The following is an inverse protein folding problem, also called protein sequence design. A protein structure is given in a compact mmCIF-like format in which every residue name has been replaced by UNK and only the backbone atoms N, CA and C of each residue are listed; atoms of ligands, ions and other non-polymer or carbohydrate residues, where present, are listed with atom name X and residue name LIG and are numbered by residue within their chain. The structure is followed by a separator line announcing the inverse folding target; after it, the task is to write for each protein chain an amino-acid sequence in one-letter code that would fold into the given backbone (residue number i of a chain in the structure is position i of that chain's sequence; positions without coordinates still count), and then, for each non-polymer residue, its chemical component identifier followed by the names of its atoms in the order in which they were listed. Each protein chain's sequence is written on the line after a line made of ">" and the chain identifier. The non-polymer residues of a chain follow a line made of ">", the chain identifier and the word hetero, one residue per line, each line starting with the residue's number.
data_IF_955313867204
#
_entry.id   IF_955313867204
#
_cell.length_a   1.000
_cell.length_b   1.000
_cell.length_c   1.000
_cell.angle_alpha   90.00
_cell.angle_beta   90.00
_cell.angle_gamma   90.00
#
_symmetry.space_group_name_H-M   'P 1'
#
loop_
_entity.id
_entity.type
_entity.pdbx_description
1 polymer ?
#
# COMPACT_ATOMS: atom_id res chain seq x y z
N UNK A 1 -3.35 29.00 -4.97
CA UNK A 1 -3.44 27.80 -4.78
C UNK A 1 -2.55 27.46 -3.70
N UNK A 2 -1.03 28.31 -3.10
CA UNK A 2 -0.50 27.49 -2.21
C UNK A 2 -1.11 28.35 -0.37
N UNK A 3 -1.28 29.76 -0.93
CA UNK A 3 -2.11 30.12 0.43
C UNK A 3 -3.35 29.19 1.25
N UNK A 4 -3.80 28.62 -0.01
CA UNK A 4 -5.15 28.13 0.04
C UNK A 4 -4.98 26.58 0.66
N UNK A 5 -4.06 25.79 0.50
CA UNK A 5 -3.51 24.99 1.06
C UNK A 5 -3.04 24.59 2.35
N UNK A 6 -2.76 26.30 2.44
CA UNK A 6 -2.19 26.47 4.09
C UNK A 6 -3.43 26.47 5.12
N UNK A 7 -3.85 27.28 3.96
CA UNK A 7 -5.31 27.75 5.30
C UNK A 7 -5.72 26.63 5.78
N UNK A 8 -6.03 25.53 4.42
CA UNK A 8 -7.03 23.91 5.09
C UNK A 8 -6.12 23.14 5.85
N UNK A 9 -4.37 23.12 5.44
CA UNK A 9 -3.75 22.57 6.83
C UNK A 9 -3.45 23.32 7.68
N UNK A 10 -3.38 25.04 7.90
CA UNK A 10 -3.69 25.13 9.47
C UNK A 10 -4.94 24.91 10.00
N UNK A 11 -6.10 24.77 9.03
CA UNK A 11 -7.90 24.30 9.39
C UNK A 11 -7.68 22.97 10.00
N UNK A 12 -7.05 22.28 9.31
CA UNK A 12 -7.05 20.86 10.04
C UNK A 12 -6.31 20.46 10.89
N UNK A 13 -5.16 21.14 11.13
CA UNK A 13 -4.27 21.38 11.96
C UNK A 13 -4.92 21.69 13.45
N UNK A 14 -5.98 23.07 13.20
CA UNK A 14 -6.26 23.70 14.50
C UNK A 14 -7.81 22.93 15.03
N UNK A 15 -8.52 22.10 14.00
CA UNK A 15 -9.65 21.23 14.50
C UNK A 15 -9.08 20.35 15.13
N UNK A 16 -7.87 19.48 14.70
CA UNK A 16 -7.15 18.67 15.75
C UNK A 16 -7.04 19.28 16.78
N UNK A 17 -6.44 19.93 17.08
CA UNK A 17 -5.77 20.82 18.46
C UNK A 17 -7.30 21.49 19.16
N UNK A 18 -8.05 21.68 18.71
CA UNK A 18 -9.60 22.32 19.15
C UNK A 18 -10.43 20.84 19.85
N UNK A 19 -10.41 19.86 19.27
CA UNK A 19 -11.32 18.71 19.41
C UNK A 19 -10.31 17.91 20.50
N UNK A 20 -8.75 18.13 20.65
CA UNK A 20 -7.74 17.21 21.83
C UNK A 20 -8.16 18.20 22.83
N UNK A 21 -8.66 19.81 22.98
CA UNK A 21 -8.66 20.56 24.22
C UNK A 21 -9.56 19.89 24.49
N UNK A 22 -11.21 19.65 23.99
CA UNK A 22 -12.33 19.15 24.62
C UNK A 22 -12.23 17.82 24.94
N UNK A 23 -11.92 17.55 26.44
CA UNK A 23 -11.67 16.30 26.59
C UNK A 23 -13.23 15.59 26.50
N UNK A 24 -13.33 14.25 26.22
CA UNK A 24 -14.13 13.17 25.59
C UNK A 24 -14.87 13.46 24.54
N UNK A 25 -14.36 13.23 23.75
CA UNK A 25 -14.50 12.94 21.92
C UNK A 25 -15.10 11.46 22.06
N UNK A 26 -16.91 11.34 22.29
CA UNK A 26 -17.55 10.30 21.77
C UNK A 26 -17.06 10.25 20.98
N UNK A 27 -16.28 9.44 19.89
CA UNK A 27 -16.16 9.11 18.65
C UNK A 27 -17.52 8.60 18.61
N UNK A 28 -18.74 8.88 18.30
CA UNK A 28 -19.31 8.03 17.26
C UNK A 28 -19.22 7.83 16.34
N UNK A 29 -18.35 6.36 16.10
CA UNK A 29 -18.33 6.09 14.95
C UNK A 29 -19.26 5.64 13.76
N UNK A 30 -19.00 6.77 12.76
CA UNK A 30 -19.71 6.47 11.47
C UNK A 30 -20.28 5.73 11.50
N UNK A 31 -22.03 6.02 11.71
CA UNK A 31 -23.07 5.06 11.44
C UNK A 31 -23.32 3.57 10.00
N UNK A 32 -22.38 4.09 9.51
CA UNK A 32 -21.92 2.90 8.82
C UNK A 32 -20.33 1.93 9.35
N UNK A 33 -21.13 1.59 10.55
CA UNK A 33 -20.09 0.69 11.70
C UNK A 33 -20.78 -0.81 10.21
N UNK A 34 -20.28 -0.61 9.84
CA UNK A 34 -20.25 -2.26 8.32
C UNK A 34 -20.70 -3.27 9.20
N UNK A 35 -21.98 -3.46 8.79
CA UNK A 35 -22.40 -4.98 9.14
C UNK A 35 -21.27 -6.34 9.64
N UNK A 36 -21.25 -7.02 10.23
CA UNK A 36 -20.22 -8.22 9.94
C UNK A 36 -20.65 -8.97 8.61
N UNK A 37 -21.72 -8.55 7.82
CA UNK A 37 -21.67 -8.97 6.41
C UNK A 37 -20.94 -8.13 5.44
N UNK A 38 -20.44 -6.79 5.60
CA UNK A 38 -19.76 -5.85 4.60
C UNK A 38 -18.20 -6.52 4.60
N UNK A 39 -18.01 -7.16 4.48
CA UNK A 39 -16.70 -7.43 3.27
C UNK A 39 -16.35 -7.05 2.02
N UNK A 40 -15.00 -7.27 2.12
CA UNK A 40 -14.60 -6.91 0.45
C UNK A 40 -14.68 -7.48 -0.75
N UNK A 41 -15.34 -8.83 -0.39
CA UNK A 41 -15.47 -10.17 -1.20
C UNK A 41 -17.16 -9.99 -1.63
N UNK A 42 -18.05 -9.26 -0.48
CA UNK A 42 -19.10 -8.97 -0.41
C UNK A 42 -19.48 -7.71 -1.39
N UNK A 43 -18.78 -6.84 -1.03
CA UNK A 43 -18.76 -5.13 -1.88
C UNK A 43 -18.58 -4.60 -2.99
N UNK A 44 -17.58 -5.96 -3.55
CA UNK A 44 -16.36 -5.35 -5.14
C UNK A 44 -16.83 -6.56 -5.71
N UNK A 45 -16.28 -7.83 -5.07
CA UNK A 45 -15.92 -8.93 -5.91
C UNK A 45 -16.85 -9.87 -6.15
N UNK A 46 -17.88 -10.43 -5.28
CA UNK A 46 -18.94 -11.18 -5.51
C UNK A 46 -19.96 -10.29 -6.67
N UNK A 47 -20.64 -9.08 -5.74
CA UNK A 47 -21.37 -8.24 -7.09
C UNK A 47 -21.02 -8.05 -8.95
N UNK A 48 -19.53 -8.54 -8.57
CA UNK A 48 -18.79 -8.40 -9.83
C UNK A 48 -18.54 -9.76 -10.64
N UNK A 49 -19.57 -10.71 -9.90
CA UNK A 49 -19.45 -12.01 -10.94
C UNK A 49 -18.11 -12.88 -10.03
N UNK A 50 -17.51 -12.74 -9.53
CA UNK A 50 -16.37 -12.95 -8.95
C UNK A 50 -16.22 -14.23 -8.27
N UNK A 51 -15.80 -15.78 -7.63
CA UNK A 51 -16.06 -16.18 -6.86
C UNK A 51 -14.99 -15.61 -5.59
N UNK A 52 -15.17 -15.28 -4.26
CA UNK A 52 -14.52 -15.06 -3.36
C UNK A 52 -14.70 -15.29 -1.77
N UNK A 53 -13.36 -15.56 -1.12
CA UNK A 53 -13.52 -16.46 -0.02
C UNK A 53 -12.73 -15.68 1.12
N UNK A 54 -13.12 -14.76 2.13
CA UNK A 54 -12.33 -14.48 3.01
C UNK A 54 -11.41 -15.21 4.07
N UNK A 55 -10.52 -14.77 4.06
CA UNK A 55 -8.99 -15.16 5.57
C UNK A 55 -8.84 -14.26 6.50
N UNK A 56 -8.94 -14.50 7.17
CA UNK A 56 -8.34 -14.68 8.41
C UNK A 56 -6.72 -15.05 8.59
N UNK A 57 -5.78 -14.25 8.74
CA UNK A 57 -3.99 -14.82 9.10
C UNK A 57 -4.17 -13.86 10.50
N UNK A 58 -3.22 -14.50 11.60
CA UNK A 58 -2.87 -13.82 12.57
C UNK A 58 -1.71 -13.35 12.58
N UNK A 59 -1.02 -12.38 12.78
CA UNK A 59 0.53 -12.10 12.41
C UNK A 59 1.03 -12.40 13.79
N UNK A 60 2.53 -12.16 13.94
CA UNK A 60 3.25 -12.62 15.37
C UNK A 60 2.91 -12.27 16.35
N UNK A 61 2.96 -10.78 16.18
CA UNK A 61 2.59 -9.71 17.45
C UNK A 61 1.44 -9.89 16.91
N UNK A 62 0.53 -10.39 17.07
CA UNK A 62 -1.28 -10.21 17.21
C UNK A 62 -1.78 -9.82 16.16
N UNK A 63 -2.01 -9.09 15.63
CA UNK A 63 -2.59 -8.84 14.53
C UNK A 63 -3.48 -9.51 13.56
N UNK A 64 -4.72 -9.15 13.50
CA UNK A 64 -5.80 -10.17 12.35
C UNK A 64 -6.09 -9.38 11.26
N UNK A 65 -5.08 -10.26 10.43
CA UNK A 65 -5.27 -9.51 8.90
C UNK A 65 -6.19 -9.91 7.92
N UNK A 66 -7.03 -9.83 7.25
CA UNK A 66 -7.66 -9.93 6.47
C UNK A 66 -7.16 -10.01 4.55
N UNK A 67 -7.09 -11.57 4.55
CA UNK A 67 -7.57 -11.89 3.40
C UNK A 67 -8.77 -12.39 2.24
N UNK A 68 -8.51 -11.42 0.77
CA UNK A 68 -9.59 -12.23 0.25
C UNK A 68 -9.08 -13.14 -0.81
N UNK A 69 -9.45 -14.31 -1.00
CA UNK A 69 -9.40 -15.78 -2.12
C UNK A 69 -10.15 -15.26 -3.43
N UNK A 70 -9.99 -14.91 -4.70
CA UNK A 70 -10.61 -14.57 -5.70
C UNK A 70 -10.43 -15.96 -6.97
N UNK A 71 -11.29 -15.82 -8.01
CA UNK A 71 -10.94 -17.28 -8.80
C UNK A 71 -12.00 -16.41 -9.83
N UNK A 72 -11.50 -16.85 -11.32
CA UNK A 72 -12.48 -16.16 -12.66
C UNK A 72 -14.13 -16.77 -12.77
N UNK A 73 -14.62 -15.85 -13.31
CA UNK A 73 -16.32 -16.00 -13.14
C UNK A 73 -16.58 -17.35 -14.06
N UNK A 74 -15.79 -17.83 -14.95
CA UNK A 74 -15.60 -18.68 -15.73
C UNK A 74 -14.95 -20.10 -15.21
N UNK A 75 -14.52 -20.57 -13.95
CA UNK A 75 -13.80 -22.25 -13.32
C UNK A 75 -14.94 -22.77 -12.75
N UNK A 76 -14.93 -23.60 -12.73
CA UNK A 76 -16.34 -24.74 -12.09
C UNK A 76 -15.39 -23.82 -10.38
N UNK A 77 -16.36 -24.34 -9.40
CA UNK A 77 -16.11 -24.00 -8.42
C UNK A 77 -14.93 -25.22 -7.83
N UNK A 78 -14.56 -26.70 -7.92
CA UNK A 78 -14.05 -27.49 -7.89
C UNK A 78 -12.51 -27.86 -8.68
N UNK A 79 -12.54 -26.73 -9.63
CA UNK A 79 -11.73 -26.77 -10.89
C UNK A 79 -9.96 -26.53 -10.08
N UNK A 80 -8.96 -27.22 -10.88
CA UNK A 80 -7.81 -26.66 -10.59
C UNK A 80 -7.59 -25.01 -10.31
N UNK A 81 -7.25 -24.52 -9.98
CA UNK A 81 -6.50 -23.24 -9.65
C UNK A 81 -5.08 -23.28 -9.96
N UNK A 82 -5.32 -21.77 -10.97
CA UNK A 82 -3.75 -21.15 -11.34
C UNK A 82 -2.54 -21.01 -10.40
N UNK A 83 -1.34 -20.54 -10.41
CA UNK A 83 -0.20 -20.14 -9.71
C UNK A 83 -0.90 -19.01 -8.84
N UNK A 84 -0.61 -18.86 -7.89
CA UNK A 84 -1.08 -18.18 -6.75
C UNK A 84 -0.82 -17.08 -6.93
N UNK A 85 -1.31 -15.52 -6.57
CA UNK A 85 -0.95 -13.99 -6.92
C UNK A 85 -0.90 -13.33 -5.39
N UNK A 86 -0.49 -12.54 -4.86
CA UNK A 86 -0.22 -11.74 -3.63
C UNK A 86 -0.64 -10.41 -4.57
N UNK A 87 -1.37 -9.87 -3.85
CA UNK A 87 -1.73 -8.20 -4.24
C UNK A 87 -1.47 -7.81 -3.14
N UNK A 88 -0.40 -6.91 -2.70
CA UNK A 88 -0.28 -5.70 -1.60
C UNK A 88 -0.07 -4.29 -2.23
N UNK A 89 -1.35 -3.70 -1.60
CA UNK A 89 -1.76 -2.40 -1.52
C UNK A 89 -0.73 -1.15 -1.46
N UNK A 90 -0.71 0.19 -1.34
CA UNK A 90 -0.19 1.20 -1.11
C UNK A 90 -0.44 1.75 0.18
N UNK A 91 0.42 3.20 0.92
CA UNK A 91 -0.41 3.70 1.93
C UNK A 91 -1.25 4.36 1.46
N UNK A 92 -2.41 4.19 2.73
CA UNK A 92 -3.55 4.86 2.88
C UNK A 92 -4.78 4.02 2.14
N UNK A 93 -4.42 2.95 1.23
CA UNK A 93 -5.13 2.53 0.58
C UNK A 93 -5.13 0.56 1.18
N UNK A 94 -5.92 0.04 1.03
CA UNK A 94 -6.60 -1.59 1.18
C UNK A 94 -6.57 -2.40 0.15
N UNK A 95 -7.37 -3.56 0.02
CA UNK A 95 -7.55 -4.53 -0.89
C UNK A 95 -8.33 -3.61 -2.15
N UNK A 96 -9.04 -3.29 -1.74
CA UNK A 96 -10.51 -2.20 -2.60
C UNK A 96 -9.63 -1.86 -3.98
N UNK A 97 -8.22 -1.12 -3.31
CA UNK A 97 -7.59 -0.71 -4.62
C UNK A 97 -7.39 -1.34 -5.73
N UNK A 98 -7.41 -2.67 -5.71
CA UNK A 98 -7.21 -3.60 -7.18
C UNK A 98 -8.37 -3.85 -7.61
N UNK A 99 -9.06 -3.39 -7.08
CA UNK A 99 -10.88 -3.32 -7.71
C UNK A 99 -11.38 -2.03 -8.28
N UNK A 100 -10.48 -1.16 -8.40
CA UNK A 100 -11.23 0.29 -8.60
C UNK A 100 -11.84 0.79 -9.66
N UNK A 101 -11.99 -0.28 -10.67
CA UNK A 101 -12.13 0.03 -11.99
C UNK A 101 -13.56 -1.20 -12.53
N UNK A 102 -13.61 -1.17 -13.99
CA UNK A 102 -14.52 -2.17 -14.67
C UNK A 102 -13.62 -3.60 -14.63
N UNK A 103 -14.16 -4.88 -14.39
CA UNK A 103 -13.59 -6.07 -14.52
C UNK A 103 -12.30 -5.94 -15.53
N UNK A 104 -12.42 -5.61 -16.60
CA UNK A 104 -11.51 -5.13 -17.59
C UNK A 104 -10.06 -4.30 -17.52
N UNK A 105 -10.71 -3.45 -16.17
CA UNK A 105 -9.68 -2.59 -16.33
C UNK A 105 -9.11 -2.83 -14.58
N UNK A 106 -9.47 -3.28 -14.21
CA UNK A 106 -8.77 -3.68 -12.39
C UNK A 106 -7.92 -4.95 -12.31
N UNK A 107 -6.74 -4.72 -11.62
CA UNK A 107 -5.87 -5.93 -12.10
C UNK A 107 -6.30 -7.18 -11.26
N UNK A 108 -7.05 -7.07 -10.15
CA UNK A 108 -7.27 -8.27 -8.97
C UNK A 108 -8.02 -8.78 -10.18
N UNK A 109 -8.69 -8.12 -10.99
CA UNK A 109 -9.81 -9.04 -11.85
C UNK A 109 -9.52 -9.83 -13.18
N UNK A 110 -8.62 -8.81 -13.74
CA UNK A 110 -7.73 -8.87 -15.45
C UNK A 110 -6.96 -10.82 -14.62
N UNK A 111 -6.17 -10.43 -13.76
CA UNK A 111 -5.26 -11.71 -13.08
C UNK A 111 -6.31 -12.88 -13.14
N UNK A 112 -7.66 -12.93 -12.03
CA UNK A 112 -8.35 -13.96 -11.94
C UNK A 112 -9.11 -14.72 -13.23
N UNK A 113 -9.29 -13.64 -14.41
CA UNK A 113 -9.49 -14.07 -15.64
C UNK A 113 -8.64 -14.94 -16.66
N UNK A 114 -7.22 -14.25 -16.42
CA UNK A 114 -6.08 -14.70 -16.82
C UNK A 114 -5.31 -15.94 -16.20
N UNK A 115 -6.28 -16.44 -15.22
CA UNK A 115 -6.23 -17.53 -14.52
C UNK A 115 -5.30 -17.82 -13.37
N UNK A 116 -4.63 -16.99 -12.74
CA UNK A 116 -4.24 -16.99 -11.58
C UNK A 116 -5.42 -16.92 -10.33
N UNK A 117 -4.73 -17.70 -8.95
CA UNK A 117 -5.12 -17.63 -7.86
C UNK A 117 -4.92 -16.47 -7.06
N UNK A 118 -5.80 -15.81 -7.50
CA UNK A 118 -5.58 -14.44 -6.63
C UNK A 118 -5.94 -13.99 -5.22
N UNK A 119 -4.92 -13.33 -4.92
CA UNK A 119 -5.38 -13.18 -3.12
C UNK A 119 -4.32 -12.00 -2.92
N UNK A 120 -5.74 -11.33 -2.13
CA UNK A 120 -5.75 -9.99 -2.03
C UNK A 120 -5.22 -9.20 -0.11
N UNK A 121 -4.15 -8.83 -0.28
CA UNK A 121 -3.77 -8.78 1.34
C UNK A 121 -4.26 -7.28 1.62
N UNK A 122 -4.53 -7.37 3.05
CA UNK A 122 -5.05 -5.82 3.58
C UNK A 122 -3.85 -6.13 4.65
N UNK A 123 -3.39 -4.57 4.80
CA UNK A 123 -2.49 -4.61 6.25
C UNK A 123 -2.97 -4.35 7.47
N UNK A 124 -3.18 -4.22 8.49
CA UNK A 124 -3.24 -3.89 9.92
C UNK A 124 -3.65 -2.78 10.01
N UNK A 125 -4.79 -1.96 10.26
CA UNK A 125 -5.40 -0.60 10.66
C UNK A 125 -6.48 -0.63 9.63
N UNK A 126 -6.32 -1.02 8.35
CA UNK A 126 -7.13 -0.75 7.65
C UNK A 126 -8.76 -1.42 7.47
N UNK A 127 -9.53 -0.46 6.61
CA UNK A 127 -11.86 -1.20 7.49
C UNK A 127 -11.40 -2.58 7.17
N UNK A 128 -10.56 -3.13 6.58
CA UNK A 128 -10.68 -4.69 6.51
C UNK A 128 -9.77 -5.02 7.25
N UNK A 129 -8.95 -4.71 8.24
CA UNK A 129 -7.82 -5.35 8.94
C UNK A 129 -7.50 -4.34 10.13
N UNK A 130 -8.88 -4.41 11.17
CA UNK A 130 -8.61 -4.00 12.20
C UNK A 130 -8.47 -4.54 13.56
N UNK A 131 -8.38 -5.96 13.39
CA UNK A 131 -8.61 -6.97 14.36
C UNK A 131 -7.03 -7.31 15.24
N UNK A 132 -6.64 -7.46 16.47
CA UNK A 132 -5.96 -7.76 17.28
C UNK A 132 -6.28 -8.73 18.39
N UNK A 133 -5.62 -9.73 18.91
CA UNK A 133 -5.86 -10.61 19.83
C UNK A 133 -6.12 -10.33 20.74
N UNK A 134 -5.91 -9.01 21.52
CA UNK A 134 -5.38 -8.71 22.78
C UNK A 134 -5.79 -6.82 23.11
N UNK A 135 -5.47 -6.18 21.80
CA UNK A 135 -5.94 -5.17 21.40
C UNK A 135 -6.98 -4.10 20.78
N UNK A 136 -7.17 -3.46 20.80
CA UNK A 136 -8.35 -2.21 20.27
C UNK A 136 -7.94 -1.23 19.57
N UNK A 137 -8.45 -1.10 18.73
CA UNK A 137 -8.24 0.24 18.12
C UNK A 137 -8.26 1.40 18.50
N UNK A 138 -8.72 1.51 19.21
CA UNK A 138 -8.74 2.74 20.47
C UNK A 138 -7.65 2.73 21.19
N UNK A 139 -6.87 1.61 21.23
CA UNK A 139 -5.53 1.58 22.31
C UNK A 139 -4.70 2.59 21.45
N UNK A 140 -3.80 3.35 21.96
CA UNK A 140 -2.79 3.82 20.79
C UNK A 140 -1.58 2.81 20.88
N UNK A 141 -1.54 1.89 21.42
CA UNK A 141 -0.45 0.71 21.14
C UNK A 141 -0.96 -0.01 20.02
N UNK A 142 -2.16 0.24 19.41
CA UNK A 142 -2.70 -1.02 18.75
C UNK A 142 -2.59 -0.09 17.15
N UNK A 143 -1.48 1.24 17.15
CA UNK A 143 -1.20 2.10 16.24
C UNK A 143 0.38 2.15 16.66
N UNK A 144 1.10 1.82 17.36
CA UNK A 144 2.47 1.46 17.19
C UNK A 144 3.20 0.84 16.44
N UNK A 145 3.09 1.20 15.08
CA UNK A 145 3.70 0.23 14.25
C UNK A 145 3.64 1.25 12.77
N UNK A 146 5.04 0.57 12.14
CA UNK A 146 5.64 1.81 10.47
C UNK A 146 5.26 0.59 9.48
N UNK A 147 5.75 0.75 8.24
CA UNK A 147 5.85 -0.12 7.03
C UNK A 147 6.81 -1.11 7.35
N UNK A 148 7.75 -0.84 8.12
CA UNK A 148 8.67 -2.21 9.02
C UNK A 148 7.47 -3.30 9.36
N UNK A 149 6.86 -3.26 10.12
CA UNK A 149 6.00 -4.39 11.07
C UNK A 149 5.12 -4.94 9.81
N UNK A 150 4.74 -3.94 8.66
CA UNK A 150 3.68 -4.20 7.83
C UNK A 150 4.54 -5.55 6.71
N UNK A 151 5.90 -5.23 6.78
CA UNK A 151 6.84 -5.76 6.17
C UNK A 151 7.17 -7.16 6.55
N UNK A 152 7.59 -7.05 7.61
CA UNK A 152 8.20 -8.14 8.41
C UNK A 152 7.16 -9.68 9.31
N UNK A 153 6.57 -8.53 9.47
CA UNK A 153 4.75 -9.30 10.20
C UNK A 153 3.28 -9.43 9.46
N UNK A 154 2.66 -8.56 8.55
CA UNK A 154 1.92 -8.47 8.01
C UNK A 154 2.10 -9.32 6.83
N UNK A 155 3.25 -8.75 5.87
CA UNK A 155 3.35 -9.54 4.37
C UNK A 155 3.81 -10.79 4.51
N UNK A 156 4.97 -10.85 5.28
CA UNK A 156 5.48 -12.33 5.84
C UNK A 156 4.44 -13.21 6.37
N UNK A 157 3.82 -12.95 6.88
CA UNK A 157 2.49 -14.26 7.44
C UNK A 157 1.37 -14.19 5.75
N UNK A 158 0.85 -13.24 5.83
CA UNK A 158 0.35 -13.25 4.43
C UNK A 158 0.81 -14.52 3.02
N UNK A 159 2.04 -13.93 2.61
CA UNK A 159 3.30 -14.82 2.29
C UNK A 159 3.13 -16.52 2.37
N UNK A 160 3.37 -16.50 3.83
CA UNK A 160 2.85 -18.16 4.49
C UNK A 160 2.01 -18.63 4.25
N UNK A 161 0.96 -17.97 4.52
CA UNK A 161 -0.43 -18.51 4.30
C UNK A 161 -0.80 -18.56 3.15
N UNK A 162 -0.78 -17.76 1.98
CA UNK A 162 -0.84 -18.50 0.70
C UNK A 162 -0.06 -19.65 0.27
N UNK A 163 1.48 -19.61 0.23
CA UNK A 163 2.16 -20.70 0.17
C UNK A 163 1.29 -21.79 1.15
N UNK A 164 1.31 -21.74 2.17
CA UNK A 164 0.73 -23.27 3.23
C UNK A 164 -0.47 -23.52 2.47
N UNK A 165 -1.55 -22.54 1.92
CA UNK A 165 -2.45 -22.92 1.18
C UNK A 165 -2.71 -23.86 0.22
N UNK A 166 -1.59 -23.31 -0.81
CA UNK A 166 -1.64 -23.71 -2.23
C UNK A 166 -0.69 -24.45 -2.26
N UNK A 167 0.02 -24.69 -0.93
CA UNK A 167 1.23 -25.37 -1.63
C UNK A 167 2.45 -25.59 -2.88
N UNK A 168 2.43 -24.05 -2.98
CA UNK A 168 2.77 -23.26 -4.21
C UNK A 168 3.71 -22.36 -4.05
N UNK A 169 4.84 -22.23 -4.46
CA UNK A 169 5.63 -20.68 -4.44
C UNK A 169 4.76 -19.73 -4.92
N UNK A 170 4.81 -18.55 -4.06
CA UNK A 170 3.75 -16.91 -4.54
C UNK A 170 3.91 -16.27 -5.55
N UNK A 171 3.65 -15.54 -6.37
CA UNK A 171 3.83 -14.01 -7.26
C UNK A 171 3.54 -13.33 -6.53
N UNK A 172 4.11 -11.95 -6.22
CA UNK A 172 3.91 -10.89 -5.11
C UNK A 172 3.49 -9.59 -6.39
N UNK A 173 2.95 -8.84 -6.00
CA UNK A 173 2.71 -7.48 -6.75
C UNK A 173 2.61 -6.75 -6.10
N UNK A 174 3.27 -5.57 -5.66
CA UNK A 174 3.33 -4.66 -5.01
C UNK A 174 2.97 -3.06 -5.64
N UNK A 175 2.44 -2.10 -4.87
CA UNK A 175 2.38 -0.88 -5.63
C UNK A 175 3.04 0.16 -4.44
N UNK A 176 3.27 0.98 -4.74
CA UNK A 176 3.54 2.33 -4.02
C UNK A 176 4.38 1.41 -2.58
N UNK A 177 4.26 1.80 -1.06
CA UNK A 177 4.41 1.39 -0.34
C UNK A 177 4.68 -0.31 -0.34
N UNK A 178 3.34 -0.88 -0.76
CA UNK A 178 3.70 -2.53 -0.97
C UNK A 178 4.82 -2.91 -1.67
N UNK A 179 5.52 -2.30 -2.45
CA UNK A 179 6.67 -2.26 -3.07
C UNK A 179 8.35 -2.19 -1.62
N UNK A 180 7.98 -0.71 -0.60
CA UNK A 180 8.93 -0.99 0.25
C UNK A 180 8.67 -2.39 0.94
N UNK A 181 7.44 -2.66 1.48
CA UNK A 181 7.17 -3.90 2.33
C UNK A 181 7.94 -4.91 1.29
N UNK A 182 7.31 -5.52 -0.10
CA UNK A 182 8.15 -6.42 -0.66
C UNK A 182 9.38 -6.77 -0.49
N UNK A 183 10.37 -5.66 -1.23
CA UNK A 183 11.92 -5.50 -1.13
C UNK A 183 12.38 -6.09 0.32
N UNK A 184 11.67 -5.24 1.81
CA UNK A 184 12.04 -5.92 3.01
C UNK A 184 12.01 -7.01 3.29
N UNK A 185 10.90 -7.60 3.23
CA UNK A 185 10.44 -8.99 2.84
C UNK A 185 11.28 -10.24 2.58
N UNK A 186 11.57 -9.73 1.22
CA UNK A 186 12.44 -10.59 0.56
C UNK A 186 13.78 -10.65 0.81
N UNK A 187 14.38 -9.71 1.36
CA UNK A 187 15.49 -9.77 2.21
C UNK A 187 15.91 -11.06 3.66
N UNK A 188 14.67 -11.21 3.44
CA UNK A 188 14.46 -12.89 4.25
C UNK A 188 14.61 -13.58 4.05
N UNK A 189 15.75 -14.68 3.83
CA UNK A 189 15.70 -15.96 3.53
C UNK A 189 14.73 -17.12 3.55
N UNK A 190 13.97 -17.04 4.23
CA UNK A 190 12.46 -17.35 4.70
C UNK A 190 11.56 -17.15 3.94
N UNK A 191 11.27 -15.92 3.44
CA UNK A 191 10.50 -14.83 2.86
C UNK A 191 10.43 -15.52 1.42
N UNK A 192 11.74 -14.93 1.13
CA UNK A 192 12.16 -15.47 -0.24
C UNK A 192 11.98 -16.74 -1.03
N UNK A 193 12.09 -17.44 -0.41
CA UNK A 193 11.93 -19.27 -0.26
C UNK A 193 10.96 -19.26 -1.06
N UNK A 194 9.90 -18.73 -0.53
CA UNK A 194 8.06 -19.19 -0.79
C UNK A 194 7.91 -17.97 -2.10
N UNK A 195 8.54 -17.02 -1.98
CA UNK A 195 8.15 -16.30 -3.70
C UNK A 195 9.18 -17.11 -5.00
N UNK A 196 8.41 -16.52 -6.12
CA UNK A 196 8.75 -17.22 -7.11
C UNK A 196 8.40 -15.99 -8.12
N UNK A 197 8.20 -14.67 -7.98
CA UNK A 197 8.60 -13.95 -8.46
C UNK A 197 7.96 -12.68 -7.90
N UNK A 198 8.56 -11.25 -8.10
CA UNK A 198 7.74 -10.22 -7.89
C UNK A 198 7.63 -9.41 -9.12
N UNK A 199 6.59 -8.72 -8.85
CA UNK A 199 6.49 -7.74 -9.93
C UNK A 199 6.23 -6.12 -8.71
N UNK A 200 6.85 -4.94 -8.83
CA UNK A 200 6.71 -3.44 -8.58
C UNK A 200 6.79 -2.74 -9.01
N UNK A 201 4.88 -2.05 -8.84
CA UNK A 201 4.65 -1.48 -9.35
C UNK A 201 5.08 0.08 -8.95
N UNK A 202 5.75 1.31 -9.57
CA UNK A 202 5.72 2.51 -8.69
C UNK A 202 7.51 2.31 -7.29
N UNK A 203 8.45 1.09 -8.00
CA UNK A 203 8.81 0.94 -6.93
C UNK A 203 9.50 1.91 -5.96
N UNK A 204 9.77 1.53 -4.73
CA UNK A 204 10.52 1.85 -3.83
C UNK A 204 11.30 2.05 -3.25
N UNK A 205 12.55 2.48 -2.60
CA UNK A 205 13.14 2.03 -1.42
C UNK A 205 13.94 3.59 -0.39
N UNK A 206 13.88 4.05 -1.18
CA UNK A 206 14.64 5.02 -1.13
C UNK A 206 13.23 6.25 -1.62
N UNK A 207 13.77 7.43 -0.69
CA UNK A 207 12.89 8.67 -1.04
C UNK A 207 13.22 9.97 -1.07
N UNK A 208 14.75 10.08 -1.29
CA UNK A 208 15.39 11.41 -0.74
C UNK A 208 15.28 12.48 -2.10
N UNK A 209 14.62 11.68 -3.45
CA UNK A 209 14.64 12.73 -4.78
C UNK A 209 13.18 12.58 -4.60
N UNK A 210 11.74 12.27 -4.05
CA UNK A 210 10.86 12.32 -4.49
C UNK A 210 10.70 14.32 -4.80
N UNK A 211 9.29 14.35 -5.80
CA UNK A 211 9.43 15.55 -6.11
C UNK A 211 7.86 16.26 -5.66
N UNK A 212 7.07 15.24 -4.79
CA UNK A 212 5.41 16.11 -4.46
C UNK A 212 5.82 17.43 -3.34
N UNK A 213 5.20 18.20 -3.82
CA UNK A 213 5.45 19.61 -3.27
C UNK A 213 4.81 19.93 -2.19
N UNK A 214 3.85 19.36 -1.92
CA UNK A 214 2.60 19.11 -0.65
C UNK A 214 3.78 17.88 0.21
N UNK A 215 4.04 17.23 -0.40
CA UNK A 215 4.93 15.65 0.91
C UNK A 215 6.00 16.75 1.13
N UNK A 216 6.83 17.17 0.55
CA UNK A 216 8.26 17.50 0.85
C UNK A 216 8.03 19.11 1.71
N UNK A 217 6.63 19.99 1.76
CA UNK A 217 6.12 21.08 3.04
C UNK A 217 6.28 20.35 4.23
N UNK A 218 5.37 18.97 3.74
CA UNK A 218 4.82 18.20 5.21
C UNK A 218 6.07 18.16 6.03
N UNK A 219 7.34 17.36 4.99
CA UNK A 219 8.19 16.80 5.28
C UNK A 219 8.81 18.05 6.55
N UNK A 220 9.44 18.94 5.33
CA UNK A 220 10.43 20.13 6.18
C UNK A 220 9.49 20.91 7.10
N UNK A 221 8.28 20.95 7.52
CA UNK A 221 7.80 21.43 8.95
C UNK A 221 7.40 20.41 9.87
N UNK A 222 7.96 19.69 9.88
CA UNK A 222 7.66 18.54 10.58
C UNK A 222 6.72 17.89 11.55
N UNK A 223 5.30 17.65 10.28
CA UNK A 223 4.72 17.58 10.77
C UNK A 223 3.92 16.37 11.38
N UNK A 224 4.84 15.49 11.20
CA UNK A 224 4.81 13.80 11.86
C UNK A 224 5.29 13.86 13.35
N UNK A 225 6.11 14.79 13.19
CA UNK A 225 6.65 14.91 15.06
C UNK A 225 5.51 15.35 15.56
N UNK A 226 4.75 16.22 15.30
CA UNK A 226 4.04 17.47 15.99
C UNK A 226 2.94 16.29 15.92
N UNK A 227 2.30 15.88 15.20
CA UNK A 227 1.26 14.82 15.04
C UNK A 227 1.34 13.79 16.11
N UNK A 228 2.55 13.21 16.16
CA UNK A 228 2.18 12.34 17.16
C UNK A 228 3.10 13.13 19.08
N UNK A 229 3.49 14.18 18.63
CA UNK A 229 3.40 14.67 19.98
C UNK A 229 2.10 15.34 20.72
N UNK A 230 1.04 15.43 19.80
CA UNK A 230 -0.03 15.85 19.99
C UNK A 230 -1.04 14.60 20.33
N UNK A 231 -0.30 13.13 20.56
CA UNK A 231 -0.77 11.81 20.64
C UNK A 231 -1.96 11.30 19.84
N UNK A 232 -1.97 11.65 18.55
CA UNK A 232 -2.64 11.30 17.36
C UNK A 232 -1.93 9.98 17.00
N UNK A 233 -2.30 8.84 16.93
CA UNK A 233 -1.63 7.88 16.76
C UNK A 233 -2.24 6.90 15.41
N UNK A 234 -3.55 7.49 15.35
CA UNK A 234 -4.52 6.68 13.73
C UNK A 234 -4.28 8.17 13.36
N UNK A 235 -4.02 7.78 11.96
CA UNK A 235 -4.09 8.83 10.95
C UNK A 235 -5.63 8.07 9.85
N UNK A 236 -6.85 8.92 10.18
CA UNK A 236 -8.16 8.55 10.00
C UNK A 236 -8.85 9.87 9.10
N UNK A 237 -8.48 9.67 7.65
CA UNK A 237 -8.94 10.87 6.72
C UNK A 237 -10.67 10.43 6.18
N UNK A 238 -10.90 9.84 6.46
CA UNK A 238 -12.43 9.46 6.52
C UNK A 238 -13.31 9.85 7.51
N UNK A 239 -12.87 10.66 8.24
CA UNK A 239 -13.32 11.18 9.99
C UNK A 239 -14.95 12.20 8.77
N UNK A 240 -15.99 12.59 9.30
CA UNK A 240 -16.52 12.88 8.96
C UNK A 240 -16.19 14.48 8.41
N UNK A 241 -15.85 15.14 9.80
CA UNK A 241 -15.44 16.65 9.91
C UNK A 241 -14.28 16.45 8.46
N UNK A 242 -13.76 15.75 8.47
CA UNK A 242 -12.82 15.62 7.34
C UNK A 242 -13.43 15.56 5.74
N UNK A 243 -13.91 14.75 5.60
CA UNK A 243 -14.66 14.61 4.18
C UNK A 243 -15.63 15.86 3.87
N UNK A 244 -16.37 16.14 4.59
CA UNK A 244 -17.09 17.72 5.16
C UNK A 244 -16.35 19.01 4.63
N UNK A 245 -14.96 18.75 4.37
CA UNK A 245 -14.43 19.58 4.60
C UNK A 245 -13.84 20.03 2.94
N UNK A 246 -13.25 18.24 2.97
CA UNK A 246 -13.07 18.09 1.40
C UNK A 246 -13.70 18.13 0.69
N UNK A 247 -14.73 17.91 0.95
CA UNK A 247 -16.37 18.22 -0.38
C UNK A 247 -16.58 19.56 0.04
N UNK A 248 -16.45 20.60 0.38
CA UNK A 248 -16.52 22.13 0.74
C UNK A 248 -14.95 22.98 -0.01
N UNK A 249 -13.43 22.02 -0.20
CA UNK A 249 -12.64 22.45 -1.18
C UNK A 249 -12.91 22.27 -2.35
N UNK A 250 -13.33 20.84 -2.79
CA UNK A 250 -13.86 20.07 -4.40
C UNK A 250 -14.89 20.75 -4.88
N UNK A 251 -15.87 21.00 -3.59
CA UNK A 251 -16.97 21.51 -4.42
C UNK A 251 -16.93 23.19 -5.04
N UNK A 252 -15.65 24.01 -4.58
CA UNK A 252 -15.55 25.72 -4.44
C UNK A 252 -15.13 26.09 -5.69
N UNK A 253 -13.39 25.18 -5.99
CA UNK A 253 -12.54 25.83 -6.61
C UNK A 253 -11.51 25.05 -6.44
N UNK A 254 -11.34 23.92 -6.59
CA UNK A 254 -10.44 22.72 -7.03
C UNK A 254 -11.16 20.95 -7.42
N UNK A 255 -10.42 21.17 -8.34
CA UNK A 255 -11.00 19.78 -8.78
C UNK A 255 -10.11 18.73 -7.64
N UNK A 256 -10.89 17.76 -7.38
CA UNK A 256 -10.22 16.84 -5.97
C UNK A 256 -9.49 16.09 -7.24
N UNK A 257 -9.15 15.30 -8.34
CA UNK A 257 -8.35 15.13 -9.26
C UNK A 257 -6.82 16.18 -9.26
N UNK A 258 -6.80 17.39 -8.78
CA UNK A 258 -5.86 18.03 -8.55
C UNK A 258 -5.20 18.17 -7.42
N UNK A 259 -6.00 17.61 -6.53
CA UNK A 259 -5.18 17.47 -5.05
C UNK A 259 -4.72 16.13 -5.29
N UNK A 260 -4.84 14.92 -5.45
CA UNK A 260 -4.00 13.93 -5.85
C UNK A 260 -3.15 13.64 -7.08
N UNK A 261 -2.77 14.94 -8.09
CA UNK A 261 -2.37 15.29 -8.88
C UNK A 261 -0.75 16.14 -8.26
N UNK A 262 -1.25 16.77 -7.43
CA UNK A 262 0.05 17.62 -6.37
C UNK A 262 0.66 16.69 -5.35
N UNK A 263 0.16 15.59 -5.02
CA UNK A 263 0.77 14.25 -4.37
C UNK A 263 1.07 13.46 -5.08
N UNK A 264 0.70 12.62 -6.15
CA UNK A 264 1.05 11.65 -6.96
C UNK A 264 1.56 11.81 -8.14
N UNK A 265 1.99 13.31 -7.99
CA UNK A 265 2.60 13.65 -10.00
C UNK A 265 1.15 13.64 -10.74
N UNK A 266 1.65 13.68 -12.05
CA UNK A 266 0.68 14.36 -13.18
C UNK A 266 0.35 13.06 -13.60
N UNK A 267 -0.92 12.70 -13.26
CA UNK A 267 -1.39 11.19 -13.87
C UNK A 267 -2.23 11.55 -15.36
N UNK A 268 -2.73 10.46 -16.02
CA UNK A 268 -2.79 10.81 -17.05
C UNK A 268 -3.65 9.88 -17.76
N UNK A 269 -4.30 9.12 -17.07
CA UNK A 269 -4.97 7.75 -17.92
C UNK A 269 -5.95 7.62 -17.10
N UNK A 270 -6.61 8.27 -16.42
CA UNK A 270 -7.96 7.75 -15.58
C UNK A 270 -8.95 8.80 -15.29
N UNK A 271 -9.95 8.56 -15.70
CA UNK A 271 -11.21 9.76 -15.74
C UNK A 271 -11.73 9.83 -14.42
N UNK A 272 -13.10 10.79 -14.58
CA UNK A 272 -13.36 11.70 -13.42
C UNK A 272 -14.09 10.67 -12.45
N UNK A 273 -14.94 9.81 -13.41
CA UNK A 273 -16.05 8.27 -12.59
C UNK A 273 -14.54 7.04 -11.70
N UNK A 274 -13.28 7.43 -12.34
CA UNK A 274 -12.80 6.31 -11.40
C UNK A 274 -12.23 7.18 -10.57
N UNK A 275 -11.91 8.77 -10.14
CA UNK A 275 -11.00 9.06 -9.21
C UNK A 275 -12.80 9.32 -7.86
N UNK A 276 -13.98 9.67 -8.39
CA UNK A 276 -15.00 9.45 -7.47
C UNK A 276 -15.34 8.40 -6.83
N UNK A 277 -14.67 7.30 -7.56
CA UNK A 277 -15.08 5.57 -7.35
C UNK A 277 -13.89 5.20 -6.24
N UNK A 278 -12.79 5.97 -6.56
CA UNK A 278 -11.37 5.70 -5.76
C UNK A 278 -11.45 6.42 -4.03
N UNK A 279 -12.59 7.84 -4.25
CA UNK A 279 -13.02 8.17 -2.87
C UNK A 279 -13.97 7.47 -1.70
N UNK A 280 -14.69 6.93 -2.77
CA UNK A 280 -15.72 5.87 -2.26
C UNK A 280 -14.78 5.21 -0.84
N UNK A 281 -13.71 4.49 -1.35
CA UNK A 281 -13.06 3.43 -0.68
C UNK A 281 -12.32 3.96 -0.13
N UNK A 282 -11.00 5.02 -0.62
CA UNK A 282 -10.40 5.62 -0.12
C UNK A 282 -10.48 7.28 0.54
N UNK A 283 -8.96 7.02 1.54
CA UNK A 283 -8.32 6.68 1.91
C UNK A 283 -8.69 5.50 3.27
N UNK A 284 -7.94 4.34 3.34
CA UNK A 284 -8.03 3.79 4.70
C UNK A 284 -7.22 4.86 5.74
N UNK A 285 -7.14 4.19 7.09
CA UNK A 285 -6.08 4.19 8.09
C UNK A 285 -5.08 4.01 8.45
N UNK A 286 -3.92 4.75 8.64
CA UNK A 286 -3.15 4.66 8.77
C UNK A 286 -2.12 4.69 10.04
N UNK A 287 -0.86 4.50 10.98
CA UNK A 287 -0.39 4.66 11.91
C UNK A 287 0.50 5.67 11.25
N UNK A 288 0.09 6.86 12.40
CA UNK A 288 1.17 7.95 12.28
C UNK A 288 2.69 8.07 12.31
N UNK A 289 2.73 6.47 12.92
CA UNK A 289 3.95 6.05 13.50
C UNK A 289 4.72 5.25 12.05
N UNK A 290 3.81 5.14 11.13
CA UNK A 290 3.95 4.51 9.84
C UNK A 290 4.51 5.92 8.56
N UNK A 291 3.73 6.71 8.88
CA UNK A 291 3.79 8.46 8.10
C UNK A 291 5.64 8.98 8.62
N UNK A 292 5.62 9.09 9.35
CA UNK A 292 6.85 9.39 10.52
C UNK A 292 8.03 8.71 9.80
N UNK A 293 7.75 7.13 9.40
CA UNK A 293 9.11 6.67 9.29
C UNK A 293 8.83 6.68 7.75
N UNK A 294 8.42 6.90 6.94
CA UNK A 294 8.84 7.51 5.34
C UNK A 294 9.10 9.12 5.67
N UNK A 295 8.56 9.66 6.31
CA UNK A 295 8.97 10.87 6.22
C UNK A 295 10.79 10.75 6.82
N UNK A 296 10.73 10.15 7.97
CA UNK A 296 12.32 9.83 8.19
C UNK A 296 13.44 9.34 6.70
N UNK A 297 12.74 8.67 6.14
CA UNK A 297 13.13 7.89 5.11
C UNK A 297 13.52 8.87 3.80
N UNK A 298 12.85 9.77 3.66
CA UNK A 298 12.82 11.36 2.72
C UNK A 298 14.18 12.03 3.09
N UNK A 299 13.57 12.26 4.38
CA UNK A 299 14.69 13.40 5.68
C UNK A 299 15.92 12.84 5.21
N UNK A 300 16.26 11.80 5.36
CA UNK A 300 18.10 10.77 5.66
C UNK A 300 18.24 10.39 4.42
N UNK A 301 17.65 9.77 3.43
CA UNK A 301 17.69 8.90 2.88
C UNK A 301 18.58 7.69 2.38
N UNK A 302 17.22 7.10 3.36
CA UNK A 302 18.02 5.56 3.70
C UNK A 302 16.64 5.11 3.93
N UNK A 303 17.20 3.50 3.54
CA UNK A 303 16.33 2.36 3.25
C UNK A 303 16.66 1.89 4.74
N UNK A 304 16.01 2.04 5.78
CA UNK A 304 16.48 1.22 7.01
C UNK A 304 15.28 1.12 7.98
N UNK A 305 15.47 0.39 9.37
CA UNK A 305 14.54 0.32 10.32
C UNK A 305 14.07 2.24 10.85
N UNK A 306 13.44 1.48 11.85
CA UNK A 306 12.80 2.96 12.11
C UNK A 306 13.72 3.47 12.98
N UNK A 307 13.67 4.96 13.12
CA UNK A 307 14.75 5.59 13.82
C UNK A 307 14.23 6.42 14.96
N UNK A 308 14.36 5.53 16.85
CA UNK A 308 13.80 5.79 17.54
C UNK A 308 14.64 7.14 18.41
N UNK A 309 15.96 7.46 17.84
CA UNK A 309 16.74 7.94 18.02
C UNK A 309 17.75 7.26 18.90
N UNK A 310 19.32 7.73 19.26
CA UNK A 310 20.58 7.33 19.41
C UNK A 310 20.29 6.69 20.69
N UNK A 311 19.82 6.51 21.58
CA UNK A 311 19.62 6.07 22.88
C UNK A 311 18.81 4.73 22.60
N UNK A 312 17.79 5.30 22.16
CA UNK A 312 16.86 4.00 21.97
C UNK A 312 17.41 2.79 20.94
N UNK A 313 17.59 3.56 19.93
CA UNK A 313 18.30 2.88 18.44
C UNK A 313 19.65 1.38 19.42
N UNK A 314 20.26 2.45 20.67
CA UNK A 314 21.17 1.54 20.91
C UNK A 314 20.75 -0.15 22.13
N UNK A 315 19.57 0.61 22.75
CA UNK A 315 18.48 -0.15 23.24
C UNK A 315 17.93 -1.22 22.64
N UNK A 316 17.68 -1.39 21.63
CA UNK A 316 16.44 -1.74 20.75
C UNK A 316 17.42 -3.08 19.56
N UNK A 317 18.42 -1.80 19.28
CA UNK A 317 19.55 -2.26 17.80
C UNK A 317 20.68 -2.96 18.42
N UNK A 318 21.05 -2.36 18.93
CA UNK A 318 22.71 -2.59 19.38
C UNK A 318 23.37 -1.31 18.95
N UNK A 319 23.20 -0.85 18.54
CA UNK A 319 23.57 0.60 17.33
C UNK A 319 23.16 1.85 17.39
N UNK A 320 23.95 3.05 17.39
CA UNK A 320 23.19 4.42 17.27
C UNK A 320 22.35 4.50 15.91
N UNK A 321 22.76 4.37 15.16
CA UNK A 321 21.51 4.07 14.26
C UNK A 321 20.42 2.94 13.33
N UNK A 322 19.98 2.65 13.32
CA UNK A 322 18.25 1.90 13.04
C UNK A 322 19.30 1.28 11.87
N UNK A 323 19.28 0.24 11.71
CA UNK A 323 20.23 -1.16 10.58
C UNK A 323 19.14 -0.92 9.51
N UNK A 324 20.27 -0.85 8.37
CA UNK A 324 19.71 -0.42 7.11
C UNK A 324 19.26 -2.18 6.49
N UNK A 325 18.32 -1.71 5.55
CA UNK A 325 17.53 -3.06 5.10
C UNK A 325 18.91 -3.19 3.64
N UNK A 326 19.33 -4.45 3.85
CA UNK A 326 20.83 -4.77 2.84
C UNK A 326 19.94 -5.13 1.40
N UNK A 327 19.48 -4.54 0.25
CA UNK A 327 19.03 -5.20 -1.00
C UNK A 327 19.75 -6.22 -1.80
N UNK A 328 20.94 -5.52 -1.38
CA UNK A 328 22.04 -7.36 -1.64
C UNK A 328 21.52 -8.61 -1.15
N UNK A 329 21.09 -8.82 -0.37
CA UNK A 329 20.38 -10.03 0.53
C UNK A 329 19.34 -10.80 -0.14
N UNK A 330 18.58 -9.93 -1.00
CA UNK A 330 17.76 -10.56 -2.18
C UNK A 330 18.59 -11.69 -2.81
N UNK A 331 17.96 -12.64 -2.99
CA UNK A 331 18.23 -13.88 -3.69
C UNK A 331 18.36 -13.27 -5.10
N UNK A 332 19.48 -13.54 -6.28
CA UNK A 332 19.88 -13.27 -7.51
C UNK A 332 18.93 -13.97 -8.23
N UNK A 333 18.82 -14.95 -8.13
CA UNK A 333 17.86 -16.70 -8.66
C UNK A 333 16.10 -16.13 -8.57
N UNK A 334 15.89 -14.99 -7.45
CA UNK A 334 14.50 -14.18 -7.65
C UNK A 334 14.32 -13.49 -8.75
N UNK A 335 13.55 -13.76 -9.59
CA UNK A 335 13.21 -12.82 -10.82
C UNK A 335 11.96 -11.58 -10.42
N UNK A 336 12.53 -10.36 -10.70
CA UNK A 336 11.89 -9.11 -9.97
C UNK A 336 11.81 -8.22 -11.67
N UNK A 337 10.21 -7.94 -11.55
CA UNK A 337 9.66 -6.78 -12.55
C UNK A 337 9.62 -5.72 -11.95
N UNK A 338 9.31 -4.00 -12.46
CA UNK A 338 9.26 -3.27 -12.24
C UNK A 338 8.95 -2.29 -13.22
N UNK A 339 7.49 -1.85 -12.69
CA UNK A 339 7.18 -0.75 -13.91
C UNK A 339 6.95 0.65 -12.86
N UNK A 340 7.45 1.95 -13.85
CA UNK A 340 7.58 2.91 -12.93
C UNK A 340 7.51 4.16 -14.56
N UNK A 341 6.92 5.37 -13.80
CA UNK A 341 6.39 6.46 -14.53
C UNK A 341 7.26 7.33 -14.40
N UNK A 342 7.34 8.23 -15.70
CA UNK A 342 8.04 9.71 -15.78
C UNK A 342 7.19 10.73 -14.92
N UNK A 343 6.45 10.59 -14.58
CA UNK A 343 5.32 12.09 -14.29
C UNK A 343 5.03 11.26 -12.69
N UNK A 344 5.99 9.99 -12.23
CA UNK A 344 5.67 9.67 -10.64
C UNK A 344 6.59 10.78 -9.70
N UNK A 345 5.56 11.31 -8.93
CA UNK A 345 6.25 12.33 -8.13
C UNK A 345 6.33 11.92 -6.45
N UNK A 346 6.21 10.40 -6.78
CA UNK A 346 6.53 9.85 -5.43
C UNK A 346 7.94 8.86 -5.39
N UNK A 347 7.80 7.85 -6.71
CA UNK A 347 8.83 6.87 -6.81
C UNK A 347 9.94 7.32 -7.35
N UNK A 348 10.77 8.04 -7.65
CA UNK A 348 11.58 8.78 -8.28
C UNK A 348 12.78 7.87 -9.26
N UNK A 349 13.18 8.16 -10.60
CA UNK A 349 14.11 7.64 -10.78
C UNK A 349 15.60 7.48 -10.91
N UNK A 350 15.77 8.43 -10.23
CA UNK A 350 16.93 8.83 -9.27
C UNK A 350 17.13 7.67 -8.14
N UNK A 351 15.94 7.71 -7.47
CA UNK A 351 15.71 7.02 -6.13
C UNK A 351 15.96 5.55 -6.82
N UNK A 352 14.84 5.14 -7.52
CA UNK A 352 14.72 3.88 -8.24
C UNK A 352 15.92 3.04 -9.00
N UNK A 353 17.40 4.69 -9.82
CA UNK A 353 18.71 4.14 -10.21
C UNK A 353 19.68 3.12 -8.96
N UNK A 354 19.13 4.07 -7.71
CA UNK A 354 20.36 3.93 -6.58
C UNK A 354 19.81 2.16 -6.24
N UNK A 355 18.25 2.17 -5.99
CA UNK A 355 17.64 0.71 -5.59
C UNK A 355 18.40 -1.02 -6.91
N UNK A 356 18.59 -0.15 -8.44
CA UNK A 356 18.99 -1.32 -9.13
C UNK A 356 20.46 -1.30 -8.93
N UNK A 357 21.44 -0.78 -8.28
CA UNK A 357 23.04 -0.74 -8.34
C UNK A 357 23.04 -1.31 -6.95
N UNK A 358 22.15 -1.79 -5.94
CA UNK A 358 22.32 -2.93 -5.04
C UNK A 358 21.78 -3.68 -5.22
N UNK A 359 20.85 -3.87 -5.68
CA UNK A 359 20.43 -5.12 -6.25
C UNK A 359 21.49 -6.23 -7.02
N UNK A 360 21.29 -7.48 -6.43
CA UNK A 360 22.17 -8.55 -6.97
C UNK A 360 21.56 -9.04 -8.61
N UNK A 361 20.47 -8.93 -8.08
CA UNK A 361 19.46 -9.49 -9.81
C UNK A 361 19.19 -8.11 -10.05
N UNK A 362 19.17 -8.43 -11.81
CA UNK A 362 18.47 -7.64 -12.97
C UNK A 362 17.21 -7.83 -12.94
N UNK A 363 15.84 -6.64 -12.85
CA UNK A 363 14.99 -6.70 -12.85
C UNK A 363 14.56 -6.59 -14.30
N UNK A 364 13.50 -7.02 -14.70
CA UNK A 364 12.34 -6.59 -15.80
C UNK A 364 12.47 -4.91 -15.75
N UNK A 365 12.39 -4.47 -16.73
CA UNK A 365 11.70 -2.75 -16.42
C UNK A 365 10.85 -2.42 -17.50
N UNK A 366 9.64 -1.64 -16.62
CA UNK A 366 9.08 -1.36 -17.74
C UNK A 366 8.99 0.70 -17.31
N UNK A 367 9.24 1.35 -18.90
CA UNK A 367 9.29 2.76 -18.17
C UNK A 367 7.86 3.04 -19.07
N UNK A 368 7.11 4.06 -18.91
CA UNK A 368 5.92 4.98 -19.17
C UNK A 368 5.79 6.26 -18.54
N UNK A 369 6.50 6.96 -19.73
CA UNK A 369 6.59 8.32 -19.66
C UNK A 369 5.58 9.35 -19.03
N UNK A 370 4.40 9.33 -19.65
CA UNK A 370 3.41 9.78 -18.83
C UNK A 370 2.53 9.63 -17.79
N UNK A 371 3.08 8.28 -17.18
CA UNK A 371 2.51 7.36 -15.93
C UNK A 371 2.80 8.53 -14.89
N UNK A 372 1.75 8.77 -13.79
CA UNK A 372 2.28 9.08 -12.58
C UNK A 372 1.84 7.85 -11.50
N UNK A 373 1.88 8.31 -10.46
CA UNK A 373 1.90 7.42 -9.27
C UNK A 373 0.50 6.42 -9.30
N UNK A 374 -0.29 7.01 -9.92
CA UNK A 374 -1.92 6.44 -9.24
C UNK A 374 -2.67 5.95 -10.72
N UNK A 375 -1.81 6.05 -12.08
CA UNK A 375 -2.13 5.25 -12.93
C UNK A 375 -1.71 3.73 -13.43
N UNK A 376 -1.11 3.70 -12.21
CA UNK A 376 -0.83 1.64 -12.32
C UNK A 376 -1.76 1.22 -11.71
N UNK A 377 -2.73 1.75 -11.27
CA UNK A 377 -3.59 1.63 -10.31
C UNK A 377 -5.18 1.77 -10.88
N UNK A 378 -5.64 3.03 -11.62
CA UNK A 378 -6.41 3.55 -12.05
C UNK A 378 -6.32 3.96 -13.74
N UNK A 379 -5.58 3.46 -14.22
CA UNK A 379 -5.47 3.53 -15.88
C UNK A 379 -6.79 2.88 -16.75
N UNK A 380 -6.99 3.84 -17.26
CA UNK A 380 -8.17 2.52 -18.12
C UNK A 380 -7.55 1.99 -18.96
N UNK A 381 -5.94 2.62 -19.20
CA UNK A 381 -5.30 1.80 -20.50
C UNK A 381 -4.66 0.61 -19.52
N UNK A 382 -4.09 0.78 -18.48
CA UNK A 382 -3.70 -0.41 -17.38
C UNK A 382 -3.43 -1.76 -18.00
N UNK A 383 -4.00 -2.15 -18.64
CA UNK A 383 -3.93 -3.68 -19.05
C UNK A 383 -3.37 -4.02 -20.06
N UNK A 384 -3.37 -2.81 -21.35
CA UNK A 384 -2.69 -2.78 -22.07
C UNK A 384 -0.78 -2.42 -21.98
N UNK A 385 -0.96 -1.16 -21.13
CA UNK A 385 0.20 -0.53 -20.92
C UNK A 385 0.96 -1.34 -19.91
N UNK A 386 0.19 -2.02 -18.83
CA UNK A 386 1.31 -2.72 -17.72
C UNK A 386 1.13 -4.20 -17.37
N UNK A 387 -0.23 -4.39 -17.34
CA UNK A 387 -0.32 -5.69 -16.90
C UNK A 387 -0.61 -7.11 -18.10
N UNK A 388 -0.39 -6.58 -19.42
CA UNK A 388 -0.27 -7.76 -20.35
C UNK A 388 1.33 -7.61 -20.09
N UNK A 389 2.24 -6.83 -19.95
CA UNK A 389 3.39 -7.18 -19.50
C UNK A 389 3.49 -8.19 -18.60
N UNK A 390 3.40 -7.74 -17.55
CA UNK A 390 3.84 -7.96 -16.34
C UNK A 390 3.58 -9.36 -15.92
N UNK A 391 1.88 -9.53 -16.72
CA UNK A 391 1.54 -11.33 -16.74
C UNK A 391 2.53 -11.79 -17.60
N UNK A 392 2.93 -11.26 -18.67
CA UNK A 392 3.74 -12.29 -19.49
C UNK A 392 4.90 -12.91 -18.95
N UNK A 393 5.67 -11.87 -18.18
CA UNK A 393 6.56 -12.29 -17.58
C UNK A 393 6.22 -13.35 -16.24
N UNK A 394 5.48 -13.29 -15.50
CA UNK A 394 4.72 -14.08 -14.76
C UNK A 394 4.69 -15.48 -15.30
N UNK A 395 4.35 -15.56 -17.00
CA UNK A 395 3.89 -16.55 -17.63
C UNK A 395 5.16 -17.51 -18.01
N UNK A 396 6.10 -16.45 -18.17
CA UNK A 396 7.45 -16.81 -18.94
C UNK A 396 8.15 -18.40 -17.57
N UNK A 397 8.01 -17.93 -16.60
CA UNK A 397 8.70 -18.21 -15.37
C UNK A 397 7.95 -19.83 -15.11
N UNK A 398 7.01 -19.75 -15.31
CA UNK A 398 6.42 -21.48 -15.00
C UNK A 398 6.57 -22.53 -16.19
N UNK A 399 7.15 -21.75 -17.33
CA UNK A 399 7.40 -22.56 -18.02
C UNK A 399 8.88 -23.07 -18.60
N UNK A 400 9.54 -22.74 -17.17
CA UNK A 400 10.77 -23.55 -16.81
C UNK A 400 11.17 -24.32 -16.25
N UNK A 401 10.05 -24.84 -15.52
CA UNK A 401 9.72 -26.01 -14.92
C UNK A 401 9.28 -27.16 -14.87
N UNK A 402 9.13 -27.23 -15.87
CA UNK A 402 8.65 -28.55 -17.06
C UNK A 402 9.33 -29.21 -18.04
N UNK A 403 10.64 -28.40 -18.17
CA UNK A 403 11.67 -28.65 -19.26
C UNK A 403 12.89 -30.10 -18.03
#
# INVERSE_FOLDING_TARGET
>A
MERLLLIVFATIISLFISTSAAGEFNFEANPHRRSLDETLCNQLIKPAGYSCTEHTVQTKDGYLVALQRLSSRNKDPGGQRGPPVLLQHGLFMAGDAWFLGSPEQSLGFILADEGFDVWVGNVRGTFWSHGHVSLSEKDKEFWDWSWEELALCDLAEMIHHVHSVTSSKVFIVGHSQGTIMSLAALIQPNVAEMVEAAALLCPISYLDHLTAPLVLRMVALHLDQMVLAMGIHQLNFRSKILIDLLDSICDGHIECADLLTSITGKNCCFNSSNVDFFFEFEPHPSSAKNLRHLFQMIRKGTFSRYDYGMFKNLELYGQLNPPAFDLGLIPKTLPLWMGYGGHDSLADETDLERTLKELQGKPEMLYLENYGHLDFLLSTQGKEDVYNNMIAFFRSLGKSSSS
#
